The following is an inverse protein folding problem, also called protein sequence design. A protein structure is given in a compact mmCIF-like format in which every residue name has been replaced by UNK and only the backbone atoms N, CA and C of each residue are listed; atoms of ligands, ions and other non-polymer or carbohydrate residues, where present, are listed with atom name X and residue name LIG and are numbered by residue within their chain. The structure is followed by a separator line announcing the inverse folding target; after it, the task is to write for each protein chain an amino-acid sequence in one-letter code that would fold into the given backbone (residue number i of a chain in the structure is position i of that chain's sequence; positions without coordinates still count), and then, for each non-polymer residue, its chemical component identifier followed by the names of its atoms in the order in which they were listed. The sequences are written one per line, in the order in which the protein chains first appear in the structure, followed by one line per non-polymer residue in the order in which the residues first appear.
data_IF_216767570952
#
_entry.id   IF_216767570952
#
_cell.length_a   1.000
_cell.length_b   1.000
_cell.length_c   1.000
_cell.angle_alpha   90.00
_cell.angle_beta   90.00
_cell.angle_gamma   90.00
#
_symmetry.space_group_name_H-M   'P 1'
#
loop_
_entity.id
_entity.type
_entity.pdbx_description
1 polymer ?
#
# COMPACT_ATOMS: atom_id res chain seq x y z
N UNK A 1 43.43 64.08 -47.12
CA UNK A 1 43.22 62.44 -47.46
C UNK A 1 42.56 61.70 -46.14
N UNK A 2 41.75 60.62 -46.32
CA UNK A 2 40.03 60.88 -46.42
C UNK A 2 39.32 60.00 -44.46
N UNK A 3 38.52 60.99 -44.53
CA UNK A 3 37.57 60.96 -43.33
C UNK A 3 36.78 59.36 -43.77
N UNK A 4 37.05 58.57 -42.19
CA UNK A 4 35.86 57.39 -42.24
C UNK A 4 35.16 57.43 -41.13
N UNK A 5 33.79 58.09 -40.92
CA UNK A 5 32.84 58.39 -39.62
C UNK A 5 32.74 57.16 -39.18
N UNK A 6 32.57 56.90 -37.14
CA UNK A 6 31.69 56.63 -36.76
C UNK A 6 30.37 55.98 -37.16
N UNK A 7 29.95 55.04 -37.70
CA UNK A 7 28.66 54.48 -37.85
C UNK A 7 28.56 53.65 -36.53
N UNK A 8 27.62 54.31 -35.44
CA UNK A 8 26.96 53.64 -34.51
C UNK A 8 25.96 52.77 -35.59
N UNK A 9 25.75 51.87 -35.53
CA UNK A 9 24.39 50.96 -35.71
C UNK A 9 23.95 50.63 -34.73
N UNK A 10 22.82 51.68 -34.70
CA UNK A 10 21.86 51.35 -33.36
C UNK A 10 20.91 50.34 -34.04
N UNK A 11 20.52 49.23 -33.71
CA UNK A 11 19.88 48.06 -34.13
C UNK A 11 18.78 48.18 -32.80
N UNK A 12 17.78 48.95 -33.28
CA UNK A 12 16.12 48.89 -32.46
C UNK A 12 15.71 47.71 -33.35
N UNK A 13 16.21 46.77 -32.22
CA UNK A 13 15.17 45.24 -32.40
C UNK A 13 14.08 45.87 -32.27
N UNK A 14 13.16 46.05 -33.00
CA UNK A 14 11.33 45.61 -32.80
C UNK A 14 11.53 44.63 -32.36
N UNK A 15 11.38 44.48 -30.67
CA UNK A 15 11.22 43.50 -29.26
C UNK A 15 9.08 43.46 -30.08
N UNK A 16 9.01 42.87 -30.90
CA UNK A 16 7.95 42.57 -31.44
C UNK A 16 7.66 41.31 -30.25
N UNK A 17 7.38 41.50 -28.73
CA UNK A 17 6.52 40.94 -27.91
C UNK A 17 5.28 40.41 -28.43
N UNK A 18 5.19 39.06 -29.06
CA UNK A 18 4.16 38.30 -29.28
C UNK A 18 3.19 38.76 -28.31
N UNK A 19 2.61 39.63 -27.92
CA UNK A 19 1.32 39.54 -26.92
C UNK A 19 0.44 38.46 -27.50
N UNK A 20 -0.14 37.51 -26.68
CA UNK A 20 -1.04 36.58 -26.69
C UNK A 20 -0.07 35.06 -27.12
N UNK A 21 -0.61 34.36 -26.77
CA UNK A 21 -1.48 33.79 -25.80
C UNK A 21 -1.35 33.54 -24.54
N UNK A 22 -2.37 34.50 -23.47
CA UNK A 22 -2.95 33.91 -22.44
C UNK A 22 -3.96 32.80 -22.52
N UNK A 23 -3.03 31.41 -22.90
CA UNK A 23 -4.15 30.60 -23.63
C UNK A 23 -4.66 29.54 -22.31
N UNK A 24 -5.89 29.92 -22.19
CA UNK A 24 -6.73 29.04 -21.21
C UNK A 24 -6.99 27.83 -21.99
N UNK A 25 -6.68 27.08 -21.10
CA UNK A 25 -6.85 25.75 -21.89
C UNK A 25 -7.57 24.64 -21.47
N UNK A 26 -8.79 24.27 -21.87
CA UNK A 26 -9.68 23.44 -21.14
C UNK A 26 -8.77 21.87 -20.63
N UNK A 27 -9.58 21.78 -19.31
CA UNK A 27 -9.16 20.87 -18.22
C UNK A 27 -9.81 19.57 -19.18
N UNK A 28 -8.77 18.58 -19.24
CA UNK A 28 -9.47 17.31 -19.71
C UNK A 28 -10.59 16.37 -19.03
N UNK A 29 -11.27 15.36 -18.99
CA UNK A 29 -12.00 15.00 -18.10
C UNK A 29 -10.96 13.74 -17.86
N UNK A 30 -10.67 13.26 -16.53
CA UNK A 30 -9.50 12.22 -16.26
C UNK A 30 -10.27 11.25 -15.00
N UNK A 31 -11.64 11.87 -14.56
CA UNK A 31 -12.28 10.99 -14.00
C UNK A 31 -12.34 9.68 -14.27
N UNK A 32 -12.36 8.38 -13.08
CA UNK A 32 -12.44 6.98 -13.72
C UNK A 32 -11.45 6.33 -14.11
N UNK A 33 -10.15 6.95 -14.62
CA UNK A 33 -9.38 6.65 -15.11
C UNK A 33 -8.07 5.96 -14.24
N UNK A 34 -7.03 5.52 -14.70
CA UNK A 34 -5.60 5.08 -14.07
C UNK A 34 -4.82 6.56 -13.79
N UNK A 35 -4.63 6.75 -12.55
CA UNK A 35 -3.63 8.03 -11.89
C UNK A 35 -2.50 8.29 -12.91
N UNK A 36 -1.75 7.32 -13.11
CA UNK A 36 -0.76 7.31 -14.50
C UNK A 36 -1.59 7.61 -15.46
N UNK A 37 -2.36 7.41 -16.71
CA UNK A 37 -3.11 7.86 -17.09
C UNK A 37 -3.64 8.74 -17.45
N UNK A 38 -4.13 9.55 -16.22
CA UNK A 38 -5.08 10.59 -15.75
C UNK A 38 -3.47 11.72 -15.76
N UNK A 39 -2.50 11.69 -15.28
CA UNK A 39 -1.64 12.19 -15.28
C UNK A 39 -0.97 12.77 -15.98
N UNK A 40 -0.78 11.43 -17.52
CA UNK A 40 -0.56 11.36 -18.58
C UNK A 40 -0.72 12.37 -19.28
N UNK A 41 -2.57 12.63 -19.58
CA UNK A 41 -3.33 13.28 -20.18
C UNK A 41 -3.13 15.31 -19.82
N UNK A 42 -2.98 15.12 -18.54
CA UNK A 42 -3.08 16.05 -17.85
C UNK A 42 -1.74 16.98 -17.79
N UNK A 43 -0.69 16.68 -17.66
CA UNK A 43 0.54 16.96 -17.88
C UNK A 43 1.08 17.12 -19.46
N UNK A 44 0.12 16.59 -20.21
CA UNK A 44 0.88 16.47 -21.70
C UNK A 44 -0.39 17.70 -22.26
N UNK A 45 -1.72 18.65 -21.39
CA UNK A 45 -1.97 19.36 -21.56
C UNK A 45 -1.03 21.05 -21.23
N UNK A 46 -0.29 20.68 -20.64
CA UNK A 46 1.13 21.32 -19.85
C UNK A 46 0.42 21.57 -18.44
N UNK A 47 -0.53 20.88 -17.55
CA UNK A 47 -0.94 21.31 -16.28
C UNK A 47 -0.09 20.61 -15.49
N UNK A 48 0.14 20.87 -14.46
CA UNK A 48 0.51 20.11 -13.11
C UNK A 48 -0.83 19.28 -12.30
N UNK A 49 0.08 18.34 -11.62
CA UNK A 49 -1.37 17.07 -11.12
C UNK A 49 -0.83 17.13 -9.17
N UNK A 50 -1.83 18.03 -8.41
CA UNK A 50 -1.62 17.29 -7.23
C UNK A 50 -2.69 15.92 -6.71
N UNK A 51 -2.32 14.98 -6.05
CA UNK A 51 -3.00 13.68 -5.77
C UNK A 51 -3.61 14.20 -4.26
N UNK A 52 -4.98 13.98 -3.98
CA UNK A 52 -5.45 13.26 -2.28
C UNK A 52 -5.71 11.64 -2.54
N UNK A 53 -5.75 11.42 -1.80
CA UNK A 53 -5.58 9.99 -1.15
C UNK A 53 -6.79 10.17 -0.47
N UNK A 54 -8.19 8.89 -0.93
CA UNK A 54 -9.27 9.06 -0.62
C UNK A 54 -9.45 7.29 -0.10
N UNK A 55 -9.63 6.72 1.56
CA UNK A 55 -9.86 5.81 1.51
C UNK A 55 -11.28 5.03 1.41
N UNK A 56 -11.52 4.11 0.08
CA UNK A 56 -12.48 3.70 -0.36
C UNK A 56 -12.02 2.16 -0.50
N UNK A 57 -13.32 1.29 -0.35
CA UNK A 57 -13.28 -0.12 -0.19
C UNK A 57 -13.94 -0.14 -2.02
N UNK A 58 -13.36 -1.21 -2.38
CA UNK A 58 -14.63 -1.77 -3.80
C UNK A 58 -14.05 -1.46 -5.03
N UNK A 59 -12.87 -0.30 -5.10
CA UNK A 59 -13.02 0.54 -6.00
C UNK A 59 -11.15 0.37 -6.62
N UNK A 60 -10.59 -0.03 -7.81
CA UNK A 60 -9.20 0.18 -7.95
C UNK A 60 -8.56 0.81 -7.66
N UNK A 61 -7.30 0.42 -6.76
CA UNK A 61 -6.07 1.34 -6.06
C UNK A 61 -5.73 2.41 -7.36
N UNK A 62 -5.54 3.53 -7.25
CA UNK A 62 -5.05 4.39 -7.57
C UNK A 62 -6.00 5.14 -8.98
N UNK A 63 -7.52 4.95 -9.00
CA UNK A 63 -8.25 5.36 -9.78
C UNK A 63 -8.79 6.65 -9.26
N UNK A 64 -8.93 7.49 -10.00
CA UNK A 64 -9.30 8.81 -10.35
C UNK A 64 -10.89 8.89 -9.88
N UNK A 65 -11.37 9.39 -8.57
CA UNK A 65 -12.58 9.39 -8.26
C UNK A 65 -12.84 10.52 -8.59
N UNK A 66 -12.41 11.71 -8.01
CA UNK A 66 -12.99 13.32 -8.63
C UNK A 66 -11.54 13.60 -8.92
N UNK A 67 -11.78 14.98 -9.63
CA UNK A 67 -11.02 16.27 -10.27
C UNK A 67 -11.38 17.71 -9.83
N UNK A 68 -10.35 18.35 -9.91
CA UNK A 68 -11.00 19.31 -9.85
C UNK A 68 -9.40 20.81 -10.13
N UNK A 69 -9.95 21.54 -11.11
CA UNK A 69 -10.88 21.80 -11.65
C UNK A 69 -11.63 20.83 -12.36
N UNK A 70 -12.86 21.11 -12.61
CA UNK A 70 -13.92 19.87 -13.32
C UNK A 70 -13.54 20.17 -14.73
N UNK A 71 -13.47 19.03 -15.55
CA UNK A 71 -13.59 18.91 -17.40
C UNK A 71 -14.24 20.20 -17.72
N UNK A 72 -13.43 20.36 -18.62
CA UNK A 72 -13.81 21.78 -19.74
C UNK A 72 -13.57 23.02 -19.16
N UNK A 73 -13.26 23.26 -17.83
CA UNK A 73 -13.13 24.62 -17.48
C UNK A 73 -11.41 25.03 -17.81
N UNK A 74 -12.08 26.53 -18.11
CA UNK A 74 -10.72 26.80 -18.65
C UNK A 74 -9.61 27.10 -17.50
N UNK A 75 -8.51 27.14 -17.58
CA UNK A 75 -7.46 27.05 -16.58
C UNK A 75 -6.29 27.20 -17.76
N UNK A 76 -5.05 28.41 -16.62
CA UNK A 76 -3.75 28.24 -17.91
C UNK A 76 -3.22 27.38 -17.39
N UNK A 77 -1.82 27.26 -18.80
CA UNK A 77 -1.25 26.41 -18.54
C UNK A 77 -0.06 26.43 -17.75
N UNK A 78 0.13 25.16 -16.78
CA UNK A 78 1.63 25.25 -15.56
C UNK A 78 0.59 25.19 -14.29
N UNK A 79 -0.60 25.44 -14.14
CA UNK A 79 -1.58 25.62 -13.15
C UNK A 79 -1.59 24.34 -12.90
N UNK A 80 -2.75 24.03 -11.43
CA UNK A 80 -2.57 22.42 -10.79
C UNK A 80 -3.85 21.84 -11.12
N UNK A 81 -4.23 20.61 -11.60
CA UNK A 81 -5.36 19.90 -11.32
C UNK A 81 -5.13 18.96 -10.35
N UNK A 82 -6.21 19.52 -9.45
CA UNK A 82 -6.02 18.26 -8.08
C UNK A 82 -6.92 17.07 -8.71
N UNK A 83 -6.26 15.70 -7.95
CA UNK A 83 -6.87 14.45 -8.06
C UNK A 83 -7.56 14.10 -6.70
N UNK A 84 -8.91 13.34 -6.71
CA UNK A 84 -8.97 12.78 -5.50
C UNK A 84 -8.48 10.97 -6.26
N UNK A 85 -8.25 10.39 -5.59
CA UNK A 85 -7.45 9.22 -5.84
C UNK A 85 -8.03 7.84 -5.42
N UNK A 86 -8.60 6.69 -5.23
CA UNK A 86 -8.65 5.75 -4.25
C UNK A 86 -7.05 5.10 -3.85
N UNK A 87 -7.43 4.56 -2.24
CA UNK A 87 -6.52 4.16 -2.13
C UNK A 87 -7.03 3.12 -0.80
N UNK A 88 -6.96 1.86 -1.56
CA UNK A 88 -7.67 0.24 -1.06
C UNK A 88 -7.32 0.32 0.94
N UNK A 89 -8.19 0.20 1.40
CA UNK A 89 -8.05 -0.10 2.80
C UNK A 89 -7.14 -0.76 3.15
N UNK A 90 -6.51 -0.95 4.78
CA UNK A 90 -5.20 -1.36 4.92
C UNK A 90 -5.97 -1.96 6.37
N UNK A 91 -5.53 -3.68 6.73
CA UNK A 91 -5.78 -3.86 8.17
C UNK A 91 -4.99 -4.77 8.59
N UNK A 92 -4.92 -5.49 10.04
CA UNK A 92 -4.16 -5.92 10.99
C UNK A 92 -4.67 -7.58 11.23
N UNK A 93 -4.00 -8.43 10.66
CA UNK A 93 -4.28 -9.67 11.00
C UNK A 93 -3.54 -10.10 12.43
N UNK A 94 -3.95 -10.03 13.87
CA UNK A 94 -3.40 -10.31 15.10
C UNK A 94 -4.04 -11.83 15.22
N UNK A 95 -3.35 -12.72 15.97
CA UNK A 95 -3.62 -14.25 16.25
C UNK A 95 -2.29 -14.38 17.36
N UNK A 96 -2.48 -15.91 17.25
CA UNK A 96 -1.92 -16.96 17.62
C UNK A 96 -1.16 -18.53 17.37
N UNK A 97 -0.29 -18.78 17.23
CA UNK A 97 0.36 -20.35 17.30
C UNK A 97 -0.24 -20.45 18.70
N UNK A 98 -0.74 -21.83 18.92
CA UNK A 98 -0.86 -22.96 19.92
C UNK A 98 0.15 -23.70 19.87
N UNK A 99 1.36 -24.11 20.03
CA UNK A 99 1.89 -25.33 20.00
C UNK A 99 1.71 -26.28 21.07
N UNK A 100 1.03 -27.67 21.27
CA UNK A 100 0.38 -28.90 22.35
C UNK A 100 1.51 -30.08 22.24
N UNK A 101 2.49 -29.83 22.72
CA UNK A 101 3.18 -31.32 22.46
C UNK A 101 4.62 -31.08 23.73
N UNK A 102 4.89 -32.19 23.58
CA UNK A 102 5.99 -32.62 25.09
C UNK A 102 7.30 -32.07 24.09
N UNK A 103 6.96 -31.89 23.48
CA UNK A 103 8.87 -31.44 22.36
C UNK A 103 8.55 -30.12 22.68
N UNK A 104 8.37 -29.19 23.39
CA UNK A 104 9.30 -28.03 23.86
C UNK A 104 10.44 -28.01 24.93
N UNK A 105 10.97 -26.79 23.80
CA UNK A 105 12.11 -25.91 24.97
C UNK A 105 12.10 -24.73 25.19
N UNK A 106 13.16 -24.15 25.45
CA UNK A 106 12.90 -22.95 26.70
C UNK A 106 12.34 -23.27 27.76
N UNK A 107 12.23 -21.76 28.89
CA UNK A 107 11.29 -21.65 29.86
C UNK A 107 10.33 -19.98 29.74
N UNK A 108 9.12 -20.45 30.40
CA UNK A 108 8.37 -19.13 30.66
C UNK A 108 7.81 -18.31 29.35
N UNK A 109 8.08 -17.30 29.07
CA UNK A 109 8.36 -16.30 28.49
C UNK A 109 9.33 -16.50 27.03
N UNK A 110 9.98 -17.53 26.49
CA UNK A 110 10.97 -17.76 25.75
C UNK A 110 10.95 -19.69 25.31
N UNK A 111 9.39 -19.85 25.25
CA UNK A 111 9.53 -21.81 25.05
C UNK A 111 9.38 -21.94 23.13
N UNK A 112 9.93 -22.31 22.75
CA UNK A 112 9.90 -22.92 21.50
C UNK A 112 9.46 -24.48 21.10
N UNK A 113 9.43 -24.95 19.94
CA UNK A 113 9.12 -26.44 19.13
C UNK A 113 10.62 -26.98 19.47
N UNK A 114 10.63 -28.20 19.69
CA UNK A 114 12.29 -29.00 19.26
C UNK A 114 11.54 -29.88 18.24
N UNK A 115 12.61 -30.82 18.14
CA UNK A 115 12.65 -31.99 16.91
C UNK A 115 11.77 -31.85 15.91
N UNK A 116 10.52 -32.51 15.66
CA UNK A 116 9.84 -32.36 14.69
C UNK A 116 9.27 -30.73 14.79
N UNK A 117 9.40 -30.23 15.65
CA UNK A 117 8.61 -28.38 15.63
C UNK A 117 10.09 -27.59 15.64
N UNK A 118 11.14 -27.76 15.22
CA UNK A 118 12.26 -26.92 15.55
C UNK A 118 11.80 -26.11 14.67
N UNK A 119 10.89 -25.49 13.99
CA UNK A 119 10.87 -24.61 12.73
C UNK A 119 9.89 -23.56 13.44
N UNK A 120 9.16 -23.74 14.96
CA UNK A 120 8.17 -23.25 15.34
C UNK A 120 8.91 -22.26 16.65
N UNK A 121 9.60 -21.27 16.52
CA UNK A 121 10.21 -20.62 17.39
C UNK A 121 9.72 -18.81 17.27
N UNK A 122 10.75 -17.66 17.78
CA UNK A 122 10.30 -16.62 17.52
C UNK A 122 11.13 -16.40 16.09
N UNK A 123 10.31 -15.06 15.76
CA UNK A 123 10.54 -14.62 14.48
C UNK A 123 10.39 -15.78 13.34
N UNK A 124 9.72 -17.03 13.69
CA UNK A 124 8.92 -17.73 12.06
C UNK A 124 8.19 -16.92 11.40
N UNK A 125 8.66 -16.72 10.58
CA UNK A 125 7.46 -15.75 8.91
C UNK A 125 6.41 -16.46 8.52
N UNK A 126 5.50 -15.65 8.93
CA UNK A 126 3.95 -15.69 8.12
C UNK A 126 3.88 -15.03 6.86
N UNK A 127 2.95 -15.65 5.94
CA UNK A 127 3.23 -14.57 5.02
C UNK A 127 1.30 -15.02 4.46
N UNK A 128 0.67 -13.85 3.78
CA UNK A 128 -0.54 -13.59 3.15
C UNK A 128 -0.42 -14.08 1.92
N UNK A 129 -0.81 -14.67 1.45
CA UNK A 129 -1.53 -14.60 0.07
C UNK A 129 -2.88 -14.30 -0.35
N UNK A 130 -2.78 -13.52 -1.61
CA UNK A 130 -4.49 -13.42 -2.32
C UNK A 130 -5.10 -14.43 -2.84
N UNK A 131 -6.16 -14.45 -3.51
CA UNK A 131 -6.67 -15.35 -4.38
C UNK A 131 -6.23 -16.15 -5.68
N UNK A 132 -4.90 -15.34 -5.86
CA UNK A 132 -4.06 -15.75 -6.73
C UNK A 132 -2.31 -16.41 -6.35
N UNK A 133 -2.58 -16.45 -5.26
CA UNK A 133 -0.93 -16.94 -4.65
C UNK A 133 -0.37 -15.70 -4.22
N UNK A 134 -0.46 -14.64 -4.80
CA UNK A 134 1.14 -13.64 -4.93
C UNK A 134 0.43 -13.47 -3.20
N UNK A 135 2.05 -12.83 -2.85
CA UNK A 135 2.21 -12.21 -1.35
C UNK A 135 1.72 -11.13 -1.39
N UNK A 136 0.96 -10.89 -0.49
CA UNK A 136 0.76 -9.45 0.04
C UNK A 136 0.66 -8.69 0.93
N UNK A 137 1.15 -9.81 2.41
CA UNK A 137 1.58 -9.11 3.73
C UNK A 137 2.41 -10.52 3.88
N UNK A 138 3.53 -10.01 4.98
CA UNK A 138 4.33 -11.03 5.68
C UNK A 138 4.60 -10.34 7.23
N UNK A 139 4.59 -11.16 8.04
CA UNK A 139 4.52 -11.19 9.54
C UNK A 139 5.44 -12.30 10.00
N UNK A 140 5.86 -11.83 11.62
CA UNK A 140 6.53 -12.87 12.40
C UNK A 140 5.87 -13.56 13.44
N UNK A 141 6.18 -14.55 13.45
CA UNK A 141 6.09 -14.42 15.42
C UNK A 141 6.42 -13.61 16.47
N UNK A 142 5.97 -13.22 17.60
CA UNK A 142 6.95 -12.82 18.69
C UNK A 142 7.46 -14.24 19.35
N UNK A 143 7.97 -13.68 20.54
CA UNK A 143 8.38 -14.85 21.34
C UNK A 143 7.66 -15.94 21.88
N UNK A 144 7.73 -17.43 22.23
CA UNK A 144 6.92 -18.46 22.91
C UNK A 144 6.67 -18.16 24.24
N UNK A 145 5.63 -17.96 24.86
CA UNK A 145 4.89 -18.34 25.73
C UNK A 145 4.13 -19.05 26.14
N UNK A 146 4.87 -19.95 27.81
CA UNK A 146 3.64 -20.34 28.42
C UNK A 146 2.43 -19.97 28.92
N UNK A 147 0.98 -20.36 28.72
CA UNK A 147 0.09 -20.05 29.42
C UNK A 147 -0.09 -20.14 30.92
N UNK A 148 -0.31 -18.69 31.33
CA UNK A 148 -0.27 -18.48 32.99
C UNK A 148 -1.60 -19.67 33.38
N UNK A 149 -1.04 -20.41 34.42
CA UNK A 149 -1.88 -20.74 35.56
C UNK A 149 -2.62 -22.01 34.11
N UNK A 150 -2.25 -22.81 33.80
CA UNK A 150 -3.04 -24.17 33.41
C UNK A 150 -1.94 -25.99 33.77
N UNK A 151 -3.03 -26.59 34.62
CA UNK A 151 -2.10 -27.70 34.69
C UNK A 151 -1.24 -28.96 33.43
N UNK A 152 -0.96 -28.21 32.19
CA UNK A 152 -0.40 -28.69 31.00
C UNK A 152 0.20 -26.95 30.20
N UNK A 153 0.96 -25.74 31.42
CA UNK A 153 1.23 -25.36 31.36
C UNK A 153 2.69 -25.41 30.14
N UNK A 154 3.35 -26.52 30.63
CA UNK A 154 4.17 -26.76 30.25
C UNK A 154 4.87 -27.50 29.11
N UNK A 155 3.22 -27.89 28.57
CA UNK A 155 3.11 -28.51 27.10
C UNK A 155 2.43 -27.83 26.23
N UNK A 156 2.40 -26.30 26.49
CA UNK A 156 1.37 -25.58 25.12
C UNK A 156 2.62 -24.13 25.41
N UNK A 157 2.63 -24.09 24.33
CA UNK A 157 3.50 -23.15 23.73
C UNK A 157 3.09 -22.18 22.88
N UNK A 158 2.96 -20.71 23.31
CA UNK A 158 1.99 -19.66 22.34
C UNK A 158 2.76 -19.15 21.74
N UNK A 159 2.46 -18.63 20.64
CA UNK A 159 3.36 -17.65 20.00
C UNK A 159 2.33 -17.11 18.89
N UNK A 160 2.59 -15.43 19.85
CA UNK A 160 1.61 -14.38 19.01
C UNK A 160 2.25 -13.43 17.98
N UNK A 161 1.24 -13.18 17.27
CA UNK A 161 1.56 -12.43 16.06
C UNK A 161 0.80 -11.38 15.22
N UNK A 162 1.86 -10.23 15.02
CA UNK A 162 0.72 -9.48 14.38
C UNK A 162 1.33 -8.62 12.59
N UNK A 163 0.18 -8.96 11.88
CA UNK A 163 0.71 -8.82 10.37
C UNK A 163 -0.42 -7.94 9.95
N UNK A 164 0.45 -6.29 9.76
CA UNK A 164 0.12 -5.28 9.07
C UNK A 164 0.12 -4.90 7.90
N UNK A 165 -0.76 -4.11 7.78
CA UNK A 165 -0.83 -3.50 6.27
C UNK A 165 -1.48 -4.42 5.30
N UNK A 166 -2.50 -5.62 6.07
CA UNK A 166 -2.97 -6.74 4.79
C UNK A 166 -3.62 -5.80 3.93
N UNK A 167 -3.84 -5.75 2.98
CA UNK A 167 -4.74 -4.94 1.57
C UNK A 167 -5.86 -5.43 1.53
N UNK A 168 -7.36 -5.11 0.96
CA UNK A 168 -8.04 -5.87 1.38
C UNK A 168 -8.07 -6.81 0.14
N UNK A 169 -8.73 -8.03 0.28
CA UNK A 169 -8.67 -8.80 -1.32
C UNK A 169 -10.33 -10.17 -0.52
N UNK A 170 -10.64 -10.35 -1.40
CA UNK A 170 -12.03 -11.36 -1.45
C UNK A 170 -11.43 -12.20 -0.52
N UNK A 171 -10.41 -13.53 -0.87
CA UNK A 171 -9.60 -14.40 -0.16
C UNK A 171 -8.37 -14.07 0.38
N UNK A 172 -8.22 -14.67 1.74
CA UNK A 172 -6.83 -14.80 1.84
C UNK A 172 -6.28 -16.09 2.22
N UNK A 173 -5.32 -16.00 2.30
CA UNK A 173 -4.40 -17.80 2.65
C UNK A 173 -3.06 -17.59 3.56
N UNK A 174 -3.39 -17.83 4.63
CA UNK A 174 -2.24 -16.99 5.58
C UNK A 174 -1.48 -18.45 5.86
N UNK A 175 -0.36 -18.45 5.55
CA UNK A 175 0.93 -19.47 5.32
C UNK A 175 1.94 -19.71 6.17
N UNK A 176 1.54 -20.41 7.32
CA UNK A 176 2.53 -20.90 8.21
C UNK A 176 3.80 -21.45 8.24
N UNK A 177 4.22 -21.57 6.76
CA UNK A 177 5.39 -22.18 6.26
C UNK A 177 5.32 -23.65 6.12
N UNK A 178 6.31 -24.92 7.31
CA UNK A 178 5.55 -26.06 7.08
C UNK A 178 4.63 -26.61 7.84
N UNK A 179 4.28 -25.87 8.32
CA UNK A 179 2.74 -25.86 9.30
C UNK A 179 1.53 -26.07 8.73
N UNK A 180 1.37 -25.65 7.86
CA UNK A 180 0.50 -25.51 6.78
C UNK A 180 -0.24 -24.14 6.70
N UNK A 181 -1.64 -23.92 6.53
CA UNK A 181 -2.43 -22.54 5.90
C UNK A 181 -4.09 -22.86 6.35
N UNK A 182 -3.74 -21.73 6.73
CA UNK A 182 -5.47 -20.91 7.01
C UNK A 182 -6.32 -20.55 5.77
N UNK A 183 -7.49 -20.55 5.40
CA UNK A 183 -7.72 -20.11 3.98
C UNK A 183 -9.05 -19.31 4.77
N UNK A 184 -9.29 -18.10 4.34
CA UNK A 184 -10.88 -17.00 5.08
C UNK A 184 -10.86 -16.28 3.50
N UNK A 185 -12.20 -16.35 3.78
CA UNK A 185 -12.66 -15.06 2.53
C UNK A 185 -12.94 -13.55 3.81
N UNK A 186 -12.48 -12.61 3.08
CA UNK A 186 -12.81 -11.05 3.96
C UNK A 186 -13.94 -10.76 5.00
N UNK A 187 -15.00 -11.62 4.47
CA UNK A 187 -16.06 -11.31 5.30
C UNK A 187 -15.67 -12.18 6.56
N UNK A 188 -15.70 -12.82 6.73
CA UNK A 188 -15.20 -13.94 7.65
C UNK A 188 -13.68 -13.63 8.73
N UNK A 189 -13.21 -12.73 8.01
CA UNK A 189 -12.17 -12.05 8.65
C UNK A 189 -12.60 -11.04 9.62
N UNK A 190 -13.57 -10.22 8.76
CA UNK A 190 -14.00 -9.09 9.54
C UNK A 190 -15.17 -9.63 10.68
N UNK A 191 -16.05 -10.70 9.67
CA UNK A 191 -16.36 -11.00 11.39
C UNK A 191 -16.20 -11.69 12.75
N UNK A 192 -14.76 -12.32 12.68
CA UNK A 192 -13.93 -12.54 13.82
C UNK A 192 -13.15 -11.65 14.09
N UNK A 193 -13.21 -9.84 13.77
CA UNK A 193 -12.04 -9.05 13.96
C UNK A 193 -10.91 -9.19 13.86
N UNK A 194 -10.61 -10.11 12.77
CA UNK A 194 -9.20 -10.23 12.13
C UNK A 194 -8.12 -10.75 13.00
N UNK A 195 -8.69 -11.24 14.01
CA UNK A 195 -8.22 -12.30 14.78
C UNK A 195 -8.50 -14.33 14.59
N UNK A 196 -7.12 -14.70 14.37
CA UNK A 196 -7.14 -15.84 13.95
C UNK A 196 -6.01 -16.85 15.01
N UNK A 197 -6.64 -18.41 15.07
CA UNK A 197 -5.60 -18.71 16.11
C UNK A 197 -5.23 -20.41 15.35
N UNK A 198 -3.86 -20.76 15.41
CA UNK A 198 -3.48 -22.14 14.59
C UNK A 198 -3.38 -22.86 15.60
N UNK A 199 -4.06 -24.18 15.78
CA UNK A 199 -3.04 -24.87 16.58
C UNK A 199 -2.44 -26.29 16.52
N UNK A 200 -1.61 -26.12 16.35
CA UNK A 200 -0.71 -27.30 16.04
C UNK A 200 -0.01 -28.10 17.40
N UNK A 201 -0.28 -29.80 17.29
CA UNK A 201 0.32 -30.52 18.08
C UNK A 201 0.31 -32.00 17.25
#
# INVERSE_FOLDING_TARGET
MPIIRKISISVIIPLLILLNSCGKIKVASVTGEELGYAKGVLVGQGLQVKTVEKEIADVPEGQVLTQNPSPETPIKQGEFVTLVIAKSPLYSINGSIRLIDSKLGGYDDTCYGTGGYNDIDSGMSITVKDDRGTIIATGQTGSGSHPESSSYSSMICVFKFDIIQVPKRNFYTIDFGRRGQLNYSFEKLEEIDWQITLSVG
#
